data_IF_499740307220
#
_entry.id   IF_499740307220
#
_cell.length_a   1.000
_cell.length_b   1.000
_cell.length_c   1.000
_cell.angle_alpha   90.00
_cell.angle_beta   90.00
_cell.angle_gamma   90.00
#
_symmetry.space_group_name_H-M   'P 1'
#
loop_
_entity.id
_entity.type
_entity.pdbx_description
1 polymer ?
#
# COMPACT_ATOMS: atom_id res chain seq x y z
N UNK A 1 -3.05 -0.61 5.42
CA UNK A 1 -2.31 -1.28 4.33
C UNK A 1 -3.08 -2.81 4.06
N UNK A 2 -3.38 -2.96 2.83
CA UNK A 2 -3.72 -4.24 2.52
C UNK A 2 -2.37 -5.40 2.46
N UNK A 3 -2.24 -6.51 2.66
CA UNK A 3 -1.11 -7.12 2.20
C UNK A 3 -1.80 -7.82 0.85
N UNK A 4 -0.03 -8.37 0.77
CA UNK A 4 -0.19 -8.99 -0.94
C UNK A 4 -0.98 -10.35 -0.43
N UNK A 5 -2.49 -10.89 -1.91
CA UNK A 5 -2.89 -12.23 -1.87
C UNK A 5 -3.97 -12.09 -0.92
N UNK A 6 -4.40 -10.43 0.20
CA UNK A 6 -5.25 -10.33 0.87
C UNK A 6 -6.93 -10.35 -0.06
N UNK A 7 -8.14 -11.15 0.63
CA UNK A 7 -9.45 -11.04 0.27
C UNK A 7 -9.94 -10.03 0.94
N UNK A 8 -10.33 -8.90 0.62
CA UNK A 8 -11.67 -8.23 1.32
C UNK A 8 -13.10 -8.65 0.35
N UNK A 9 -13.62 -9.04 1.24
CA UNK A 9 -15.37 -9.34 1.13
C UNK A 9 -15.90 -8.19 0.94
N UNK A 10 -17.04 -8.06 0.15
CA UNK A 10 -17.90 -7.16 -0.08
C UNK A 10 -18.93 -6.53 1.03
N UNK A 11 -18.65 -5.08 1.83
CA UNK A 11 -19.15 -4.86 2.99
C UNK A 11 -18.30 -4.56 4.76
N UNK A 12 -16.71 -5.41 3.73
CA UNK A 12 -16.44 -5.44 4.69
C UNK A 12 -15.50 -3.73 5.24
N UNK A 13 -15.63 -3.43 6.16
CA UNK A 13 -15.36 -2.07 6.86
C UNK A 13 -14.08 -2.19 7.82
N UNK A 14 -12.78 -1.63 7.06
CA UNK A 14 -11.40 -1.32 8.15
C UNK A 14 -11.21 -0.15 9.03
N UNK A 15 -11.09 -0.31 9.78
CA UNK A 15 -10.59 0.75 10.83
C UNK A 15 -9.00 1.43 10.13
N UNK A 16 -9.35 2.78 9.89
CA UNK A 16 -8.17 3.71 10.35
C UNK A 16 -6.84 3.13 10.01
N UNK A 17 -5.34 3.22 9.54
CA UNK A 17 -4.47 2.53 10.23
C UNK A 17 -4.33 1.44 10.48
N UNK A 18 -5.03 0.37 9.59
CA UNK A 18 -4.94 -0.83 10.30
C UNK A 18 -4.03 -2.02 8.68
N UNK A 19 -3.57 -2.68 9.79
CA UNK A 19 -2.33 -3.74 8.73
C UNK A 19 -3.68 -5.11 8.17
N UNK A 20 -4.19 -5.34 7.72
CA UNK A 20 -5.03 -6.35 7.31
C UNK A 20 -4.25 -7.70 5.76
N UNK A 21 -4.76 -9.05 6.67
CA UNK A 21 -4.00 -9.92 5.68
C UNK A 21 -4.85 -10.89 6.06
N UNK A 22 -4.70 -12.35 4.66
CA UNK A 22 -5.61 -13.33 4.16
C UNK A 22 -6.67 -13.44 3.13
N UNK A 23 -6.83 -14.15 3.43
CA UNK A 23 -8.25 -14.47 2.45
C UNK A 23 -8.83 -15.61 2.80
N UNK A 24 -10.01 -15.53 3.56
CA UNK A 24 -11.04 -14.10 3.68
C UNK A 24 -9.72 -13.24 4.50
N UNK A 25 -10.03 -12.06 4.29
CA UNK A 25 -9.61 -10.76 5.20
C UNK A 25 -9.16 -10.56 6.52
N UNK A 26 -8.05 -10.75 7.20
CA UNK A 26 -8.66 -10.87 8.76
C UNK A 26 -7.81 -9.21 9.25
N UNK A 27 -8.44 -8.45 9.86
CA UNK A 27 -6.90 -7.27 10.50
C UNK A 27 -6.20 -8.03 11.42
N UNK A 28 -4.67 -7.65 11.80
CA UNK A 28 -3.58 -8.34 11.71
C UNK A 28 -3.92 -7.56 13.29
N UNK A 29 -3.58 -5.99 12.86
CA UNK A 29 -3.55 -5.27 13.78
C UNK A 29 -2.99 -3.54 13.34
N UNK A 30 -2.56 -2.37 14.08
CA UNK A 30 -2.02 -1.44 13.83
C UNK A 30 -0.82 -1.14 12.91
N UNK A 31 -0.76 -0.07 12.40
CA UNK A 31 0.67 -0.66 10.96
C UNK A 31 1.43 0.85 11.81
N UNK A 32 1.37 1.53 12.73
CA UNK A 32 2.15 1.84 13.42
C UNK A 32 3.32 1.01 14.50
N UNK A 33 4.78 1.21 14.01
CA UNK A 33 5.74 0.81 14.97
C UNK A 33 5.65 -0.74 14.13
N UNK A 34 5.07 -0.93 13.10
CA UNK A 34 5.74 -1.96 12.05
C UNK A 34 6.56 -1.59 10.97
N UNK A 35 7.44 -2.63 10.42
CA UNK A 35 7.40 -2.52 9.03
C UNK A 35 6.34 -2.05 7.81
N UNK A 36 5.58 -2.12 8.10
CA UNK A 36 4.47 -1.46 7.38
C UNK A 36 4.25 0.05 7.45
N UNK A 37 4.60 0.55 8.30
CA UNK A 37 4.55 1.70 8.42
C UNK A 37 5.32 2.77 7.60
N UNK A 38 6.75 1.83 7.14
CA UNK A 38 7.70 3.09 6.15
C UNK A 38 7.30 2.75 5.22
N UNK A 39 6.84 2.10 4.35
CA UNK A 39 6.13 1.57 3.20
C UNK A 39 4.92 2.38 2.95
N UNK A 40 3.61 2.31 3.81
CA UNK A 40 2.69 3.22 3.69
C UNK A 40 3.29 5.15 3.67
N UNK A 41 4.13 5.55 4.60
CA UNK A 41 4.56 6.77 4.63
C UNK A 41 5.96 6.93 3.42
N UNK A 42 6.54 6.32 2.75
CA UNK A 42 7.54 6.23 1.69
C UNK A 42 7.21 6.29 0.38
N UNK A 43 6.27 5.09 0.12
CA UNK A 43 6.25 4.85 -1.20
C UNK A 43 5.33 5.46 -1.77
N UNK A 44 4.39 6.57 -1.39
CA UNK A 44 3.70 7.54 -2.19
C UNK A 44 4.89 8.29 -3.06
N UNK A 45 5.60 9.03 -2.37
CA UNK A 45 6.94 9.79 -2.99
C UNK A 45 7.43 8.98 -3.80
N UNK A 46 8.06 7.97 -3.60
CA UNK A 46 9.13 7.14 -4.13
C UNK A 46 8.38 6.70 -5.52
N UNK A 47 6.97 6.54 -5.64
CA UNK A 47 6.73 6.44 -6.98
C UNK A 47 5.83 7.40 -7.80
N UNK A 48 5.87 8.89 -7.01
CA UNK A 48 5.82 9.95 -7.89
C UNK A 48 7.06 10.14 -8.52
N UNK A 49 8.50 10.00 -7.86
CA UNK A 49 9.94 10.48 -8.18
C UNK A 49 9.81 9.40 -9.15
N UNK A 50 9.67 8.57 -9.29
CA UNK A 50 10.03 7.41 -10.54
C UNK A 50 8.98 7.78 -11.65
N UNK A 51 7.74 7.68 -11.60
CA UNK A 51 6.96 8.36 -12.55
C UNK A 51 7.39 9.96 -13.12
N UNK A 52 8.05 10.91 -12.54
CA UNK A 52 8.61 12.13 -13.02
C UNK A 52 9.59 11.47 -13.95
N UNK A 53 10.91 10.91 -13.66
CA UNK A 53 11.99 10.38 -14.31
C UNK A 53 11.68 9.50 -14.82
N UNK A 54 10.80 8.46 -15.19
CA UNK A 54 10.07 7.77 -16.28
C UNK A 54 10.09 9.02 -17.18
N UNK A 55 8.87 9.64 -16.87
CA UNK A 55 8.63 10.99 -18.02
C UNK A 55 9.53 11.52 -19.12
N UNK A 56 10.74 12.65 -17.88
CA UNK A 56 11.49 12.69 -18.26
C UNK A 56 12.56 11.92 -19.20
N UNK A 57 12.72 10.60 -19.45
CA UNK A 57 13.51 9.93 -20.31
C UNK A 57 12.90 9.33 -21.10
N UNK A 58 11.50 9.71 -21.89
CA UNK A 58 10.69 9.15 -22.49
C UNK A 58 11.42 10.10 -23.93
N UNK A 59 12.08 9.49 -24.88
CA UNK A 59 12.46 10.10 -26.28
C UNK A 59 10.70 9.81 -27.19
N UNK A 60 10.52 10.79 -28.13
CA UNK A 60 9.59 11.23 -29.00
C UNK A 60 9.62 10.13 -29.71
N UNK A 61 8.53 9.00 -30.01
CA UNK A 61 8.62 8.22 -31.25
C UNK A 61 8.47 8.48 -32.66
#
# INVERSE_FOLDING_TARGET
MIAAGALVVAGTQIPAGMLVTGAPAKVKGPIEGTGAEMWVNVNPQAYRDLAARHLAGLEPM
#
